data_IF_381354023032
#
_entry.id   IF_381354023032
#
_cell.length_a   1.000
_cell.length_b   1.000
_cell.length_c   1.000
_cell.angle_alpha   90.00
_cell.angle_beta   90.00
_cell.angle_gamma   90.00
#
_symmetry.space_group_name_H-M   'P 1'
#
loop_
_entity.id
_entity.type
_entity.pdbx_description
1 polymer ?
#
# COMPACT_ATOMS: atom_id res chain seq x y z
N UNK A 1 -7.63 -16.34 18.11
CA UNK A 1 -7.00 -15.03 17.01
C UNK A 1 -5.90 -14.20 17.92
N UNK A 2 -5.56 -14.75 19.04
CA UNK A 2 -4.84 -14.09 20.17
C UNK A 2 -3.43 -14.54 19.77
N UNK A 3 -2.30 -14.89 19.14
CA UNK A 3 -1.64 -15.14 18.54
C UNK A 3 -0.50 -14.11 17.57
N UNK A 4 -1.11 -12.68 17.57
CA UNK A 4 -0.42 -11.87 17.00
C UNK A 4 0.31 -10.84 18.08
N UNK A 5 1.31 -10.88 18.29
CA UNK A 5 1.84 -9.90 19.54
C UNK A 5 2.63 -8.48 18.43
N UNK A 6 2.04 -9.02 17.06
CA UNK A 6 1.22 -7.33 16.10
C UNK A 6 0.44 -7.72 15.38
N UNK A 7 -0.60 -7.24 15.46
CA UNK A 7 -1.94 -6.68 14.73
C UNK A 7 -1.53 -6.50 13.12
N UNK A 8 -1.54 -7.72 12.82
CA UNK A 8 -1.24 -7.55 10.85
C UNK A 8 -2.75 -6.89 10.14
N UNK A 9 -2.01 -6.79 9.30
CA UNK A 9 -3.12 -5.72 8.60
C UNK A 9 -4.26 -6.29 7.83
N UNK A 10 -4.23 -7.97 7.66
CA UNK A 10 -5.39 -8.58 7.20
C UNK A 10 -6.08 -9.24 8.68
N UNK A 11 -5.41 -8.93 9.52
CA UNK A 11 -6.33 -9.43 10.91
C UNK A 11 -7.48 -7.94 11.26
N UNK A 12 -7.04 -7.07 11.35
CA UNK A 12 -7.79 -5.61 11.67
C UNK A 12 -8.41 -5.32 10.16
N UNK A 13 -8.26 -5.91 8.66
CA UNK A 13 -9.07 -6.02 8.08
C UNK A 13 -10.61 -6.62 8.25
N UNK A 14 -10.12 -8.08 8.56
CA UNK A 14 -11.07 -8.79 9.30
C UNK A 14 -11.74 -8.38 10.37
N UNK A 15 -11.32 -7.88 10.99
CA UNK A 15 -12.15 -7.55 12.20
C UNK A 15 -13.48 -6.13 11.89
N UNK A 16 -12.92 -5.64 11.00
CA UNK A 16 -13.91 -4.40 10.26
C UNK A 16 -14.77 -5.01 9.51
N UNK A 17 -14.94 -6.04 8.94
CA UNK A 17 -15.62 -6.48 7.99
C UNK A 17 -16.74 -7.25 8.71
N UNK A 18 -16.22 -8.27 9.94
CA UNK A 18 -17.21 -9.05 11.12
C UNK A 18 -17.95 -7.52 11.70
N UNK A 19 -17.50 -6.49 12.15
CA UNK A 19 -17.73 -5.41 12.75
C UNK A 19 -19.53 -5.20 11.92
N UNK A 20 -18.84 -4.89 10.59
CA UNK A 20 -19.77 -4.27 10.07
C UNK A 20 -20.91 -5.17 9.42
N UNK A 21 -20.58 -6.69 10.09
CA UNK A 21 -21.74 -7.49 10.17
C UNK A 21 -21.84 -8.54 8.93
N UNK A 22 -20.18 -8.46 8.22
CA UNK A 22 -19.92 -9.39 7.18
C UNK A 22 -19.20 -10.68 7.95
N UNK A 23 -19.71 -12.09 7.48
CA UNK A 23 -19.47 -13.60 7.76
C UNK A 23 -17.90 -13.46 7.04
N UNK A 24 -17.02 -13.46 8.22
CA UNK A 24 -15.20 -13.65 7.80
C UNK A 24 -15.32 -15.85 8.01
N UNK A 25 -14.91 -16.43 7.12
CA UNK A 25 -14.54 -17.69 7.31
C UNK A 25 -13.18 -18.30 7.44
N UNK A 26 -12.83 -18.95 8.82
CA UNK A 26 -11.50 -19.21 8.28
C UNK A 26 -11.08 -19.95 7.33
N UNK A 27 -9.68 -19.21 6.43
CA UNK A 27 -9.15 -19.52 5.07
C UNK A 27 -9.60 -19.02 3.93
N UNK A 28 -10.52 -18.00 4.25
CA UNK A 28 -10.95 -17.24 3.06
C UNK A 28 -10.37 -15.74 3.02
N UNK A 29 -10.04 -15.63 1.92
CA UNK A 29 -9.19 -14.01 1.33
C UNK A 29 -10.00 -13.09 1.25
N UNK A 30 -9.18 -11.85 2.33
CA UNK A 30 -9.73 -10.56 2.43
C UNK A 30 -9.03 -9.48 1.59
N UNK A 31 -9.63 -8.98 0.80
CA UNK A 31 -9.27 -8.07 0.36
C UNK A 31 -9.17 -6.56 1.04
N UNK A 32 -7.96 -6.29 0.91
CA UNK A 32 -7.89 -4.83 1.85
C UNK A 32 -7.10 -3.82 0.75
N UNK A 33 -7.24 -2.60 1.85
CA UNK A 33 -6.68 -1.19 0.93
C UNK A 33 -5.89 -0.48 1.70
N UNK A 34 -5.18 0.25 1.76
CA UNK A 34 -4.48 1.35 2.75
C UNK A 34 -4.75 2.59 2.57
N UNK A 35 -5.33 2.56 3.60
CA UNK A 35 -6.72 4.06 3.41
C UNK A 35 -5.18 4.90 4.38
N UNK A 36 -6.14 6.52 4.02
CA UNK A 36 -5.23 7.50 4.98
C UNK A 36 -5.51 7.73 5.93
N UNK A 37 -4.36 7.94 6.84
CA UNK A 37 -4.63 8.06 8.53
C UNK A 37 -3.74 8.01 9.20
N UNK A 38 -3.83 8.12 10.73
CA UNK A 38 -2.79 8.23 11.71
C UNK A 38 -2.57 6.87 11.89
N UNK A 39 -1.77 6.66 13.07
CA UNK A 39 -0.77 5.27 13.39
C UNK A 39 -0.28 4.21 12.78
N UNK A 40 -0.45 2.86 13.22
CA UNK A 40 0.76 1.75 12.68
C UNK A 40 -0.11 1.55 11.52
N UNK A 41 0.44 0.81 10.33
CA UNK A 41 -0.08 0.55 8.99
C UNK A 41 -1.12 -0.37 8.67
N UNK A 42 -1.46 -1.58 9.98
CA UNK A 42 -2.70 -2.02 10.40
C UNK A 42 -3.37 -1.38 10.77
N UNK A 43 -3.63 0.12 11.40
CA UNK A 43 -5.20 0.82 12.25
C UNK A 43 -5.63 1.12 11.04
N UNK A 44 -4.61 1.42 9.64
CA UNK A 44 -5.01 2.32 8.00
C UNK A 44 -5.47 0.99 7.35
N UNK A 45 -5.49 -0.41 7.42
CA UNK A 45 -6.08 -1.55 6.88
C UNK A 45 -7.24 -1.24 6.61
N UNK A 46 -8.25 -0.79 5.53
CA UNK A 46 -9.84 -1.02 5.77
C UNK A 46 -10.02 -1.75 4.15
N UNK A 47 -11.21 -2.94 4.71
CA UNK A 47 -11.89 -3.97 3.50
C UNK A 47 -12.04 -3.17 2.49
N UNK A 48 -11.68 -3.44 1.11
CA UNK A 48 -11.96 -2.55 -0.28
C UNK A 48 -13.60 -2.32 -0.01
N UNK A 49 -14.68 -3.42 0.37
CA UNK A 49 -15.85 -3.26 0.27
C UNK A 49 -16.62 -1.96 1.18
N UNK A 50 -15.61 -1.45 1.88
CA UNK A 50 -16.23 -0.50 3.01
C UNK A 50 -16.01 0.82 2.64
N UNK A 51 -14.45 0.85 2.03
CA UNK A 51 -14.11 2.51 1.50
C UNK A 51 -15.22 2.57 0.67
N UNK A 52 -15.51 3.97 0.74
CA UNK A 52 -16.69 5.07 0.11
C UNK A 52 -16.27 5.65 -1.03
N UNK A 53 -15.11 6.78 -0.92
CA UNK A 53 -14.46 6.93 -2.15
C UNK A 53 -12.50 6.62 -2.14
N UNK A 54 -12.49 6.73 -3.80
CA UNK A 54 -11.16 6.36 -3.52
C UNK A 54 -10.18 7.36 -3.73
N UNK A 55 -10.72 8.49 -3.14
CA UNK A 55 -9.43 9.29 -2.16
C UNK A 55 -9.29 9.35 -1.00
N UNK A 56 -10.07 8.81 -0.47
CA UNK A 56 -9.84 7.86 0.68
C UNK A 56 -7.70 6.62 0.81
N UNK A 57 -8.18 6.34 -0.01
CA UNK A 57 -6.71 5.41 -0.31
C UNK A 57 -5.45 6.29 -0.12
N UNK A 58 -4.31 5.70 0.29
CA UNK A 58 -3.16 6.18 0.41
C UNK A 58 -2.14 5.63 -0.47
N UNK A 59 -2.35 6.69 -1.71
CA UNK A 59 -1.56 6.52 -2.83
C UNK A 59 -0.16 6.53 -3.04
N UNK A 60 0.05 7.52 -1.72
CA UNK A 60 1.36 8.19 -2.18
C UNK A 60 2.50 6.64 -1.04
N UNK A 61 1.68 5.78 0.33
CA UNK A 61 1.98 4.41 0.63
C UNK A 61 2.38 3.62 -0.25
N UNK A 62 1.09 3.25 -1.67
CA UNK A 62 1.05 2.23 -2.69
C UNK A 62 2.53 2.56 -3.42
N UNK A 63 2.72 4.09 -3.76
CA UNK A 63 3.94 4.61 -4.66
C UNK A 63 4.88 4.08 -4.31
N UNK A 64 5.59 4.34 -2.70
CA UNK A 64 6.63 4.29 -2.23
C UNK A 64 6.88 2.90 -1.98
N UNK A 65 5.53 2.22 -1.36
CA UNK A 65 6.13 0.84 -0.52
C UNK A 65 6.22 -0.55 -1.32
N UNK A 66 4.82 -0.28 -2.59
CA UNK A 66 5.07 -1.27 -3.17
C UNK A 66 5.06 -0.66 -5.16
N UNK A 67 5.14 -0.51 -5.34
CA UNK A 67 5.44 0.16 -6.61
C UNK A 67 7.12 0.44 -6.97
N UNK A 68 7.60 1.62 -6.23
CA UNK A 68 8.72 1.98 -6.26
C UNK A 68 10.01 0.90 -6.51
N UNK A 69 9.69 -0.23 -5.11
CA UNK A 69 10.45 -1.07 -4.87
C UNK A 69 10.93 -2.51 -5.70
N UNK A 70 9.45 -2.40 -6.53
CA UNK A 70 9.32 -3.31 -7.22
C UNK A 70 9.81 -3.07 -8.44
N UNK A 71 9.63 -1.57 -9.18
CA UNK A 71 10.31 -1.25 -9.95
C UNK A 71 11.94 -1.14 -9.93
N UNK A 72 12.18 -0.97 -8.63
CA UNK A 72 13.66 -0.22 -8.89
C UNK A 72 14.79 -1.64 -8.70
N UNK A 73 13.91 -2.72 -8.46
CA UNK A 73 14.32 -4.31 -8.47
C UNK A 73 14.91 -4.57 -9.65
N UNK A 74 14.33 -4.02 -11.24
CA UNK A 74 15.18 -4.15 -12.20
C UNK A 74 16.01 -3.16 -12.67
N UNK A 75 15.36 -1.74 -12.30
CA UNK A 75 15.98 -0.91 -13.00
C UNK A 75 17.43 0.17 -12.08
N UNK A 76 17.47 -0.80 -11.19
CA UNK A 76 18.76 -0.31 -10.62
C UNK A 76 19.75 -0.67 -11.25
N UNK A 77 19.99 -2.21 -11.68
CA UNK A 77 20.74 -2.69 -12.78
C UNK A 77 21.29 -1.93 -14.07
N UNK A 78 20.24 -0.85 -13.87
CA UNK A 78 20.88 0.12 -15.24
C UNK A 78 21.20 1.59 -14.52
N UNK A 79 21.22 1.51 -13.21
CA UNK A 79 21.88 2.95 -13.18
C UNK A 79 20.73 3.41 -12.54
N UNK A 80 19.50 3.48 -12.37
CA UNK A 80 18.43 4.22 -12.41
C UNK A 80 18.32 4.47 -10.71
N UNK A 81 18.11 5.67 -10.21
CA UNK A 81 17.94 5.91 -8.81
C UNK A 81 16.55 5.85 -8.52
N UNK A 82 15.86 6.17 -6.86
CA UNK A 82 14.53 6.03 -6.50
C UNK A 82 14.24 7.84 -6.93
N UNK A 83 14.61 8.94 -7.12
CA UNK A 83 14.81 9.99 -6.89
C UNK A 83 14.54 10.26 -8.87
N UNK A 84 14.68 9.98 -9.60
CA UNK A 84 14.39 9.40 -10.75
C UNK A 84 13.09 9.48 -11.42
N UNK A 85 12.47 8.45 -10.70
CA UNK A 85 11.44 7.30 -10.92
C UNK A 85 10.29 8.59 -9.70
N UNK A 86 10.76 9.20 -8.73
CA UNK A 86 9.50 10.27 -8.12
C UNK A 86 9.33 11.39 -8.18
N UNK A 87 10.14 12.02 -9.05
CA UNK A 87 10.38 13.12 -9.68
C UNK A 87 8.98 13.43 -10.38
N UNK A 88 8.61 14.95 -10.29
CA UNK A 88 7.82 15.38 -11.57
C UNK A 88 8.07 16.81 -12.40
N UNK A 89 8.79 15.84 -13.15
CA UNK A 89 9.33 16.84 -14.57
C UNK A 89 9.94 15.85 -15.64
N UNK A 90 9.41 16.51 -16.89
CA UNK A 90 9.90 16.24 -18.27
C UNK A 90 11.73 16.48 -18.13
N UNK A 91 12.76 15.33 -17.86
CA UNK A 91 13.74 15.34 -17.95
C UNK A 91 14.17 16.06 -19.51
N UNK A 92 15.50 16.74 -19.02
CA UNK A 92 15.90 17.17 -20.64
C UNK A 92 16.34 16.69 -21.16
N UNK A 93 16.69 17.04 -22.50
CA UNK A 93 17.95 16.00 -23.03
C UNK A 93 18.88 15.84 -22.99
N UNK A 94 19.70 17.39 -22.29
CA UNK A 94 21.24 17.51 -21.95
C UNK A 94 21.18 16.46 -20.83
N UNK A 95 20.45 15.97 -19.80
CA UNK A 95 20.45 14.67 -18.83
C UNK A 95 20.92 13.91 -19.13
N UNK A 96 20.94 12.98 -20.99
CA UNK A 96 21.46 12.08 -21.09
C UNK A 96 22.93 11.81 -21.40
N UNK A 97 23.39 13.35 -21.86
CA UNK A 97 24.83 13.46 -22.14
C UNK A 97 25.98 13.87 -21.15
N UNK A 98 25.53 13.38 -19.35
CA UNK A 98 26.42 14.27 -18.55
C UNK A 98 26.37 12.89 -17.60
#
# INVERSE_FOLDING_TARGET
LEDYEVEAAHVVAARRLIEAGYRVGKGEKIGFVICKGAGKLADKAVPYILVKSPEEIDYDYYVRKQVLPAALRILEYFGVKDQQLLERGQRTLLEFFG
#
